data_IF_108764541685
#
_entry.id   IF_108764541685
#
_cell.length_a   1.000
_cell.length_b   1.000
_cell.length_c   1.000
_cell.angle_alpha   90.00
_cell.angle_beta   90.00
_cell.angle_gamma   90.00
#
_symmetry.space_group_name_H-M   'P 1'
#
loop_
_entity.id
_entity.type
_entity.pdbx_description
1 polymer ?
#
# COMPACT_ATOMS: atom_id res chain seq x y z
N UNK A 1 -3.09 1.01 -19.62
CA UNK A 1 -3.51 1.11 -17.86
C UNK A 1 -4.45 2.19 -17.43
N UNK A 2 -4.20 3.42 -18.17
CA UNK A 2 -5.25 4.41 -18.23
C UNK A 2 -6.88 3.77 -17.96
N UNK A 3 -7.24 3.46 -19.04
CA UNK A 3 -8.97 3.03 -19.27
C UNK A 3 -8.85 1.52 -18.96
N UNK A 4 -8.16 0.84 -18.29
CA UNK A 4 -8.41 -0.15 -17.49
C UNK A 4 -8.44 -0.42 -16.52
N UNK A 5 -9.49 -1.26 -15.74
CA UNK A 5 -10.53 -1.96 -14.52
C UNK A 5 -9.52 -1.93 -13.42
N UNK A 6 -9.79 -1.53 -12.37
CA UNK A 6 -8.92 -1.99 -11.19
C UNK A 6 -8.52 -3.60 -11.00
N UNK A 7 -7.33 -4.04 -10.61
CA UNK A 7 -6.93 -5.36 -10.61
C UNK A 7 -6.33 -5.67 -12.16
N UNK A 8 -6.85 -5.13 -13.29
CA UNK A 8 -6.00 -5.50 -14.71
C UNK A 8 -4.68 -5.30 -14.44
N UNK A 9 -3.62 -6.36 -15.19
CA UNK A 9 -2.67 -6.55 -15.12
C UNK A 9 -1.96 -6.22 -16.28
N UNK A 10 -1.09 -5.81 -16.67
CA UNK A 10 0.30 -5.77 -17.82
C UNK A 10 1.31 -6.99 -17.11
N UNK A 11 1.79 -7.46 -18.19
CA UNK A 11 3.30 -8.29 -17.93
C UNK A 11 3.97 -7.63 -19.28
N UNK A 12 5.16 -7.55 -18.58
CA UNK A 12 6.09 -7.08 -19.44
C UNK A 12 7.69 -7.54 -19.25
N UNK A 13 8.58 -7.83 -19.97
CA UNK A 13 9.97 -8.35 -19.80
C UNK A 13 10.43 -7.06 -18.76
N UNK A 14 11.78 -6.94 -18.30
CA UNK A 14 12.31 -6.00 -17.29
C UNK A 14 13.21 -5.43 -17.81
N UNK A 15 13.32 -4.33 -18.71
CA UNK A 15 14.34 -3.47 -18.93
C UNK A 15 15.46 -3.30 -17.82
N UNK A 16 15.18 -3.16 -16.49
CA UNK A 16 16.22 -3.19 -15.43
C UNK A 16 17.13 -4.54 -15.52
N UNK A 17 16.24 -5.26 -15.68
CA UNK A 17 16.96 -6.86 -15.12
C UNK A 17 17.09 -7.52 -16.24
N UNK A 18 17.47 -8.35 -16.78
CA UNK A 18 17.10 -9.28 -17.67
C UNK A 18 17.05 -10.88 -16.91
N UNK A 19 15.59 -11.79 -17.77
CA UNK A 19 15.27 -12.77 -17.46
C UNK A 19 14.42 -12.20 -15.67
N UNK A 20 13.51 -11.13 -15.86
CA UNK A 20 13.15 -10.93 -14.71
C UNK A 20 11.50 -10.26 -15.84
N UNK A 21 10.49 -10.32 -15.48
CA UNK A 21 9.04 -9.77 -15.67
C UNK A 21 8.62 -9.03 -14.75
N UNK A 22 8.43 -7.81 -15.16
CA UNK A 22 7.18 -6.73 -14.57
C UNK A 22 5.70 -6.97 -14.39
N UNK A 23 5.24 -7.27 -13.68
CA UNK A 23 3.53 -7.59 -13.29
C UNK A 23 3.19 -5.86 -13.20
N UNK A 24 2.43 -5.27 -14.23
CA UNK A 24 2.06 -3.59 -13.73
C UNK A 24 0.48 -3.78 -13.63
N UNK A 25 -0.05 -3.46 -12.65
CA UNK A 25 -1.34 -3.82 -11.84
C UNK A 25 -1.89 -2.43 -11.77
N UNK A 26 -3.34 -2.40 -12.15
CA UNK A 26 -4.11 -0.97 -11.97
C UNK A 26 -4.36 -0.98 -10.87
N UNK A 27 -4.20 -0.54 -9.64
CA UNK A 27 -4.16 0.12 -8.32
C UNK A 27 -5.00 1.08 -7.53
N UNK A 28 -5.19 1.87 -8.79
CA UNK A 28 -6.36 3.15 -8.50
C UNK A 28 -6.42 3.90 -10.10
N UNK A 29 -7.31 5.08 -9.80
CA UNK A 29 -7.91 6.21 -11.03
C UNK A 29 -6.88 6.17 -11.70
N UNK A 30 -5.34 7.10 -10.85
CA UNK A 30 -3.84 7.46 -11.24
C UNK A 30 -2.71 6.52 -10.94
N UNK A 31 -3.05 5.27 -10.01
CA UNK A 31 -1.83 4.61 -9.82
C UNK A 31 -2.19 3.68 -10.48
N UNK A 32 -0.69 2.98 -10.46
CA UNK A 32 -0.15 1.78 -11.31
C UNK A 32 1.04 1.06 -10.39
N UNK A 33 0.97 -0.38 -9.94
CA UNK A 33 1.90 -0.90 -8.69
C UNK A 33 2.83 -1.91 -9.66
N UNK A 34 3.80 -1.73 -9.63
CA UNK A 34 4.75 -2.48 -10.42
C UNK A 34 5.26 -3.79 -9.47
N UNK A 35 5.05 -5.19 -9.48
CA UNK A 35 5.86 -6.19 -9.04
C UNK A 35 6.65 -6.92 -9.69
N UNK A 36 7.96 -7.25 -9.28
CA UNK A 36 8.67 -7.79 -10.14
C UNK A 36 9.15 -9.22 -9.63
N UNK A 37 8.52 -9.88 -10.99
CA UNK A 37 8.58 -11.59 -10.84
C UNK A 37 9.77 -11.83 -11.38
N UNK A 38 10.72 -12.98 -10.52
CA UNK A 38 11.75 -13.65 -11.33
C UNK A 38 11.49 -15.06 -11.30
N UNK A 39 11.64 -14.84 -13.02
CA UNK A 39 12.04 -16.72 -13.08
C UNK A 39 13.32 -17.73 -12.80
N UNK A 40 12.86 -18.49 -12.24
CA UNK A 40 13.83 -19.46 -11.12
C UNK A 40 13.21 -20.93 -11.79
N UNK A 41 14.49 -21.66 -11.76
CA UNK A 41 14.50 -22.88 -11.98
C UNK A 41 14.24 -23.59 -10.37
N UNK A 42 13.72 -24.60 -10.20
CA UNK A 42 13.93 -25.61 -8.92
C UNK A 42 15.39 -26.95 -9.62
N UNK A 43 15.55 -27.65 -8.51
CA UNK A 43 16.69 -28.91 -9.09
C UNK A 43 16.28 -29.70 -9.54
N UNK A 44 15.11 -29.98 -9.79
CA UNK A 44 14.32 -31.00 -10.54
C UNK A 44 14.44 -30.26 -11.78
N UNK A 45 14.53 -29.26 -11.95
CA UNK A 45 14.54 -28.85 -13.85
C UNK A 45 13.03 -28.01 -13.64
N UNK A 46 12.11 -28.14 -13.20
CA UNK A 46 10.59 -27.47 -13.04
C UNK A 46 10.93 -25.98 -12.72
N UNK A 47 10.19 -25.56 -13.42
CA UNK A 47 10.58 -23.93 -13.42
C UNK A 47 9.22 -22.84 -12.40
N UNK A 48 9.32 -21.88 -11.68
CA UNK A 48 8.77 -21.08 -10.96
C UNK A 48 9.26 -19.36 -10.77
N UNK A 49 7.68 -18.56 -11.00
CA UNK A 49 8.16 -17.26 -10.48
C UNK A 49 8.25 -17.18 -8.68
N UNK A 50 9.46 -16.00 -8.55
CA UNK A 50 9.61 -15.90 -6.96
C UNK A 50 9.22 -14.09 -7.09
N UNK A 51 8.53 -14.04 -6.23
CA UNK A 51 8.10 -12.90 -5.97
C UNK A 51 8.92 -12.32 -4.20
N UNK A 52 9.82 -11.13 -4.78
CA UNK A 52 10.15 -10.76 -3.16
C UNK A 52 9.98 -9.44 -3.01
N UNK A 53 9.31 -9.35 -1.39
CA UNK A 53 8.77 -8.09 -1.42
C UNK A 53 9.79 -7.94 -0.11
N UNK A 54 10.45 -6.93 -0.32
CA UNK A 54 11.58 -5.71 0.68
C UNK A 54 10.83 -5.39 1.99
N UNK A 55 9.47 -5.21 2.05
CA UNK A 55 8.76 -4.58 2.69
C UNK A 55 8.58 -5.40 4.16
N UNK A 56 7.88 -6.35 3.65
CA UNK A 56 7.59 -7.71 4.88
C UNK A 56 8.35 -8.59 4.82
N UNK A 57 9.83 -8.68 4.10
CA UNK A 57 11.01 -9.48 4.15
C UNK A 57 9.90 -11.14 3.47
N UNK A 58 9.21 -11.17 2.44
CA UNK A 58 8.82 -11.92 2.38
C UNK A 58 8.69 -12.75 0.64
N UNK A 59 8.75 -13.96 0.52
CA UNK A 59 9.44 -14.98 -0.67
C UNK A 59 8.08 -15.46 -0.70
N UNK A 60 7.18 -15.46 -1.76
CA UNK A 60 6.45 -16.30 -2.22
C UNK A 60 7.29 -16.90 -3.92
N UNK A 61 6.58 -17.75 -4.15
CA UNK A 61 7.00 -18.56 -5.39
C UNK A 61 5.72 -19.63 -6.02
N UNK A 62 5.21 -18.99 -6.84
CA UNK A 62 3.97 -19.37 -8.01
C UNK A 62 4.89 -20.07 -9.21
N UNK A 63 4.13 -21.75 -8.90
CA UNK A 63 4.13 -22.09 -10.48
C UNK A 63 4.18 -21.52 -11.52
N UNK A 64 2.89 -21.06 -11.34
CA UNK A 64 2.62 -20.02 -12.86
C UNK A 64 2.41 -18.79 -12.89
N UNK A 65 2.35 -17.68 -13.64
CA UNK A 65 2.14 -16.53 -13.76
C UNK A 65 0.27 -16.42 -13.45
N UNK A 66 -0.37 -17.04 -14.05
CA UNK A 66 -2.37 -16.89 -13.41
C UNK A 66 -2.26 -17.66 -12.02
N UNK A 67 -1.40 -18.47 -11.52
CA UNK A 67 -1.36 -18.87 -9.97
C UNK A 67 -1.21 -17.09 -9.40
N UNK A 68 -0.04 -16.60 -10.12
CA UNK A 68 0.52 -15.11 -8.83
C UNK A 68 -1.07 -14.06 -9.26
N UNK A 69 -1.42 -14.06 -10.22
CA UNK A 69 -2.45 -13.20 -10.66
C UNK A 69 -3.70 -13.58 -9.57
N UNK A 70 -4.18 -14.48 -9.49
CA UNK A 70 -5.30 -15.22 -8.98
C UNK A 70 -4.81 -15.24 -7.34
N UNK A 71 -3.95 -15.77 -7.13
CA UNK A 71 -3.59 -16.09 -5.53
C UNK A 71 -2.84 -14.61 -4.59
N UNK A 72 -2.51 -13.54 -5.75
CA UNK A 72 -1.88 -12.45 -5.50
C UNK A 72 -2.69 -10.84 -5.40
N UNK A 73 -2.84 -11.18 -6.63
CA UNK A 73 -3.23 -9.58 -7.49
C UNK A 73 -4.59 -9.70 -7.12
N UNK A 74 -5.43 -10.60 -7.25
CA UNK A 74 -6.54 -10.75 -6.91
C UNK A 74 -7.17 -10.35 -5.63
N UNK A 75 -6.71 -11.33 -4.30
CA UNK A 75 -6.67 -10.82 -2.95
C UNK A 75 -6.51 -9.39 -2.53
N UNK A 76 -5.27 -8.95 -3.30
CA UNK A 76 -4.27 -7.44 -2.80
C UNK A 76 -5.57 -6.43 -3.17
N UNK A 77 -6.15 -6.59 -4.66
CA UNK A 77 -6.93 -5.51 -5.03
C UNK A 77 -8.49 -5.58 -3.85
N UNK A 78 -8.95 -7.02 -3.71
CA UNK A 78 -9.51 -6.46 -2.76
C UNK A 78 -9.47 -5.83 -1.67
N UNK A 79 -8.45 -6.09 -0.96
CA UNK A 79 -8.16 -5.09 0.03
C UNK A 79 -7.64 -3.64 -0.28
N UNK A 80 -7.57 -3.10 -1.16
CA UNK A 80 -7.46 -1.93 -1.90
C UNK A 80 -9.08 -1.43 -2.57
N UNK A 81 -9.74 -2.29 -2.69
CA UNK A 81 -11.29 -2.22 -2.76
C UNK A 81 -11.72 -1.58 -1.46
N UNK A 82 -11.81 -2.32 -0.59
CA UNK A 82 -12.22 -2.24 0.84
C UNK A 82 -11.51 -0.68 1.40
N UNK A 83 -10.19 -0.37 0.78
CA UNK A 83 -9.85 0.83 1.73
C UNK A 83 -10.17 2.33 0.36
N UNK A 84 -10.58 2.05 -0.64
CA UNK A 84 -11.81 2.92 -1.62
C UNK A 84 -12.95 3.10 -0.88
N UNK A 85 -13.49 2.32 -1.14
CA UNK A 85 -14.82 2.12 -1.00
C UNK A 85 -14.91 2.91 1.08
N UNK A 86 -13.79 2.96 1.59
CA UNK A 86 -13.93 3.42 2.98
C UNK A 86 -14.53 5.48 3.00
N UNK A 87 -15.25 5.55 4.02
CA UNK A 87 -15.90 6.86 3.77
C UNK A 87 -15.13 7.87 3.76
N UNK A 88 -13.87 8.03 4.35
CA UNK A 88 -12.18 8.52 4.32
C UNK A 88 -11.71 8.49 3.36
N UNK A 89 -12.18 7.96 2.52
CA UNK A 89 -11.08 7.88 1.00
C UNK A 89 -10.98 9.25 0.39
N UNK A 90 -10.13 9.45 -0.39
CA UNK A 90 -10.00 10.60 -1.56
C UNK A 90 -9.15 9.98 -2.25
N UNK A 91 -9.81 10.53 -3.36
CA UNK A 91 -9.60 9.73 -4.66
C UNK A 91 -7.93 10.60 -5.33
N UNK A 92 -8.22 11.70 -5.09
CA UNK A 92 -6.92 12.95 -5.50
C UNK A 92 -6.46 12.95 -4.00
N UNK A 93 -4.73 12.80 -3.99
CA UNK A 93 -4.22 13.90 -2.48
C UNK A 93 -4.57 14.85 -2.43
N UNK A 94 -4.68 15.83 -3.67
CA UNK A 94 -4.80 17.34 -3.61
C UNK A 94 -6.03 17.67 -2.78
N UNK A 95 -7.22 16.81 -2.79
CA UNK A 95 -8.43 17.21 -2.08
C UNK A 95 -8.55 17.13 -0.50
N UNK A 96 -7.53 16.36 0.00
CA UNK A 96 -6.68 15.76 1.46
C UNK A 96 -7.17 17.07 2.68
N UNK A 97 -6.33 18.17 2.16
CA UNK A 97 -6.46 19.30 3.67
C UNK A 97 -7.77 19.62 3.39
N UNK A 98 -8.77 20.27 2.23
CA UNK A 98 -10.37 20.16 2.54
C UNK A 98 -10.78 19.42 3.05
N UNK A 99 -10.70 18.24 3.05
CA UNK A 99 -11.00 17.05 3.94
C UNK A 99 -11.49 16.78 5.23
N UNK A 100 -9.82 17.04 5.26
CA UNK A 100 -9.39 16.68 7.05
C UNK A 100 -10.20 18.69 7.21
N UNK A 101 -10.13 19.54 6.87
CA UNK A 101 -11.01 20.96 7.64
C UNK A 101 -12.58 20.53 7.52
N UNK A 102 -12.83 20.11 6.91
CA UNK A 102 -14.45 19.66 7.02
C UNK A 102 -14.64 18.62 8.46
N UNK A 103 -13.35 17.95 8.72
CA UNK A 103 -13.50 16.96 9.80
C UNK A 103 -13.62 17.62 10.92
N UNK A 104 -12.65 18.76 10.50
CA UNK A 104 -12.28 19.71 11.88
C UNK A 104 -13.81 20.68 12.10
N UNK A 105 -14.50 21.10 11.56
CA UNK A 105 -15.54 22.13 11.30
C UNK A 105 -16.70 21.42 11.81
N UNK A 106 -16.79 20.04 11.59
CA UNK A 106 -17.73 18.96 11.94
C UNK A 106 -17.27 18.73 13.26
N UNK A 107 -16.57 19.16 14.25
CA UNK A 107 -16.20 19.33 15.62
C UNK A 107 -15.91 18.00 15.80
N UNK A 108 -14.79 17.29 14.84
CA UNK A 108 -14.06 16.07 15.46
C UNK A 108 -12.72 16.15 15.09
N UNK A 109 -12.30 15.90 16.59
CA UNK A 109 -11.19 16.96 16.61
C UNK A 109 -9.86 15.60 16.55
N UNK A 110 -9.95 14.45 15.86
CA UNK A 110 -9.29 13.92 15.17
C UNK A 110 -9.66 13.54 13.90
N UNK A 111 -8.93 14.01 12.57
CA UNK A 111 -9.11 14.31 11.45
C UNK A 111 -8.17 12.92 10.82
N UNK A 112 -8.77 12.23 9.71
CA UNK A 112 -7.88 11.45 9.20
C UNK A 112 -8.53 11.02 7.45
N UNK A 113 -7.64 10.73 6.48
CA UNK A 113 -7.71 10.82 5.26
C UNK A 113 -7.33 9.48 4.58
N UNK A 114 -7.91 8.62 4.22
CA UNK A 114 -6.91 7.76 2.55
C UNK A 114 -7.02 8.57 1.58
N UNK A 115 -5.94 8.42 0.89
CA UNK A 115 -5.64 9.22 -0.59
C UNK A 115 -5.02 8.23 -1.42
N UNK A 116 -5.01 7.95 -2.71
CA UNK A 116 -4.24 7.71 -3.53
C UNK A 116 -3.44 8.79 -4.03
N UNK A 117 -2.00 8.63 -4.12
CA UNK A 117 -1.32 9.61 -4.37
C UNK A 117 -1.02 10.41 -5.98
N UNK A 118 -2.07 9.08 -6.68
CA UNK A 118 -1.64 9.91 -8.21
C UNK A 118 -0.44 9.37 -8.66
N UNK A 119 0.48 9.05 -8.32
CA UNK A 119 1.36 8.30 -9.04
C UNK A 119 1.47 7.50 -9.63
N UNK A 120 2.24 7.35 -10.78
CA UNK A 120 2.34 6.19 -11.63
C UNK A 120 3.82 5.65 -11.75
N UNK A 121 3.80 4.08 -10.96
CA UNK A 121 4.88 2.83 -10.98
C UNK A 121 5.71 3.44 -9.78
N UNK A 122 5.67 4.24 -8.85
CA UNK A 122 6.40 4.88 -7.82
C UNK A 122 5.57 4.81 -6.61
N UNK A 123 6.05 3.82 -5.44
CA UNK A 123 5.56 3.68 -4.35
C UNK A 123 5.38 5.26 -2.85
N UNK A 124 5.40 5.69 -2.29
CA UNK A 124 4.28 4.70 -2.05
C UNK A 124 2.49 5.29 -2.79
N UNK A 125 1.74 4.09 -3.38
CA UNK A 125 0.81 4.36 -3.82
C UNK A 125 -0.69 5.10 -3.13
N UNK A 126 -0.85 4.47 -1.93
CA UNK A 126 -1.56 4.93 -1.01
C UNK A 126 -0.79 5.41 0.18
N UNK A 127 -1.40 6.32 0.88
CA UNK A 127 -1.20 7.21 2.31
C UNK A 127 -1.97 7.24 3.05
N UNK A 128 -2.34 7.35 4.14
CA UNK A 128 -3.19 7.90 5.46
C UNK A 128 -2.62 9.13 5.94
N UNK A 129 -3.54 10.04 5.43
CA UNK A 129 -3.05 11.59 6.41
C UNK A 129 -4.17 11.57 7.83
N UNK A 130 -3.29 12.42 8.61
CA UNK A 130 -4.11 12.30 9.86
C UNK A 130 -3.94 14.00 10.38
N UNK A 131 -5.03 14.68 10.74
CA UNK A 131 -4.69 15.90 11.61
C UNK A 131 -4.78 16.17 12.52
N UNK A 132 -4.52 16.57 13.77
CA UNK A 132 -4.99 16.94 14.92
C UNK A 132 -3.69 17.75 16.03
N UNK A 133 -3.73 18.23 16.99
CA UNK A 133 -3.59 19.11 17.70
C UNK A 133 -2.37 20.16 16.52
N UNK A 134 -2.53 20.96 15.86
CA UNK A 134 -1.79 21.55 14.91
C UNK A 134 -0.97 20.73 14.19
N UNK A 135 -0.44 19.51 14.28
CA UNK A 135 0.62 18.70 13.41
C UNK A 135 -0.37 18.04 12.23
N UNK A 136 -0.19 18.17 11.17
CA UNK A 136 -0.89 17.12 9.80
C UNK A 136 0.55 15.83 9.95
N UNK A 137 0.10 14.80 10.29
CA UNK A 137 1.38 13.54 9.41
C UNK A 137 0.36 12.65 8.47
N UNK A 138 1.50 12.25 7.75
CA UNK A 138 1.22 11.50 6.31
C UNK A 138 2.07 9.79 6.78
N UNK A 139 1.01 8.76 6.41
CA UNK A 139 1.98 7.42 6.55
C UNK A 139 1.60 6.75 5.35
N UNK A 140 2.44 5.98 4.78
CA UNK A 140 2.75 5.35 4.00
C UNK A 140 2.16 3.87 3.61
N UNK A 141 1.55 3.11 3.00
CA UNK A 141 0.87 1.95 2.98
C UNK A 141 1.15 1.05 2.00
N UNK A 142 1.64 -0.19 2.13
CA UNK A 142 2.15 -0.88 1.81
C UNK A 142 1.07 -2.43 1.50
N UNK A 143 0.81 -2.71 0.13
CA UNK A 143 -0.12 -3.99 0.22
C UNK A 143 0.43 -5.47 -0.59
N UNK A 144 0.24 -6.36 0.00
CA UNK A 144 0.07 -7.69 0.01
C UNK A 144 -1.04 -8.20 -0.53
N UNK A 145 -0.77 -9.97 -0.99
CA UNK A 145 -2.49 -10.32 -0.82
C UNK A 145 -2.87 -10.77 0.05
N UNK A 146 -2.78 -10.46 1.23
CA UNK A 146 -3.23 -11.06 3.00
C UNK A 146 -3.35 -9.39 3.89
N UNK A 147 -2.76 -8.92 3.51
CA UNK A 147 -2.36 -7.69 4.51
C UNK A 147 -2.30 -6.16 3.86
N UNK A 148 -2.61 -5.07 4.74
CA UNK A 148 -2.06 -3.64 4.51
C UNK A 148 -1.52 -3.09 5.47
N UNK A 149 -0.11 -3.07 4.82
CA UNK A 149 0.92 -2.58 6.19
C UNK A 149 1.12 -0.83 6.36
N UNK A 150 1.41 -0.21 7.18
CA UNK A 150 1.12 1.29 7.55
C UNK A 150 2.77 1.56 8.15
N UNK A 151 3.53 2.25 7.51
CA UNK A 151 4.84 2.80 8.76
C UNK A 151 4.48 3.73 9.24
N UNK A 152 4.55 3.39 10.39
CA UNK A 152 4.48 4.37 11.81
C UNK A 152 6.16 4.50 12.09
N UNK A 153 5.95 5.71 13.03
CA UNK A 153 7.10 6.05 13.37
C UNK A 153 7.35 5.52 15.33
N UNK A 154 7.64 5.16 15.63
CA UNK A 154 8.09 4.74 17.19
C UNK A 154 9.26 5.71 17.83
N UNK A 155 8.74 6.09 18.74
CA UNK A 155 9.89 6.88 19.62
C UNK A 155 10.32 5.94 21.09
N UNK A 156 11.52 5.77 21.55
CA UNK A 156 12.14 4.86 21.74
C UNK A 156 12.23 5.83 23.19
N UNK A 157 11.72 5.50 24.35
CA UNK A 157 12.04 6.41 25.28
C UNK A 157 13.66 6.42 25.94
N UNK A 158 14.40 5.64 25.59
CA UNK A 158 15.69 5.42 25.18
C UNK A 158 16.84 6.37 24.50
N UNK A 159 15.93 6.66 23.58
CA UNK A 159 16.90 7.82 22.46
C UNK A 159 15.51 8.63 21.98
N UNK A 160 15.44 9.59 22.55
CA UNK A 160 14.31 10.66 22.26
C UNK A 160 14.19 11.36 20.72
N UNK A 161 16.37 11.45 19.85
CA UNK A 161 16.83 11.86 18.90
C UNK A 161 16.83 10.67 17.51
N UNK A 162 16.39 9.58 17.95
CA UNK A 162 15.84 8.96 16.66
C UNK A 162 14.53 8.07 16.53
N UNK A 163 13.81 8.43 15.70
CA UNK A 163 12.93 7.66 15.50
C UNK A 163 12.96 7.01 14.68
N UNK A 164 12.73 5.73 14.76
CA UNK A 164 12.43 4.39 14.85
C UNK A 164 11.17 3.98 13.72
N UNK A 165 11.23 3.62 12.18
CA UNK A 165 10.00 3.38 11.60
C UNK A 165 9.92 1.69 11.43
N UNK A 166 8.65 1.54 11.91
CA UNK A 166 7.89 0.02 11.90
C UNK A 166 6.93 -0.01 11.02
N UNK A 167 6.54 -1.11 10.34
CA UNK A 167 5.42 -1.81 9.76
C UNK A 167 4.96 -2.04 10.16
N UNK A 168 3.40 -1.55 10.26
CA UNK A 168 2.44 -2.60 11.46
C UNK A 168 1.53 -3.00 10.07
N UNK A 169 0.52 -4.15 10.51
CA UNK A 169 0.28 -5.31 9.65
C UNK A 169 -1.20 -4.35 9.89
N UNK A 170 -2.16 -4.53 9.34
CA UNK A 170 -3.81 -4.59 9.37
C UNK A 170 -4.24 -5.26 8.01
N UNK A 171 -5.81 -5.87 8.75
CA UNK A 171 -5.91 -6.31 7.41
C UNK A 171 -7.26 -5.23 6.60
N UNK A 172 -7.52 -4.35 7.25
CA UNK A 172 -8.47 -3.29 6.30
C UNK A 172 -8.68 -2.23 6.62
N UNK A 173 -9.47 -1.35 6.26
CA UNK A 173 -9.16 0.34 6.32
C UNK A 173 -9.71 0.06 7.56
N UNK A 174 -10.58 -0.42 7.96
CA UNK A 174 -10.67 -0.01 9.44
C UNK A 174 -9.87 -0.46 10.72
N UNK A 175 -9.22 -1.64 10.60
CA UNK A 175 -7.68 -1.39 11.69
C UNK A 175 -6.25 -0.49 11.03
N UNK A 176 -6.44 -0.05 10.14
CA UNK A 176 -5.57 1.12 9.54
C UNK A 176 -6.54 2.57 10.37
N UNK A 177 -7.35 2.67 10.33
CA UNK A 177 -8.19 4.08 11.03
C UNK A 177 -7.87 3.65 12.87
N UNK A 178 -7.77 2.89 13.65
CA UNK A 178 -8.24 2.34 14.95
C UNK A 178 -6.05 2.45 15.03
N UNK A 179 -5.13 1.98 14.23
CA UNK A 179 -3.96 1.77 14.46
C UNK A 179 -3.59 3.53 14.38
N UNK A 180 -3.90 4.16 13.52
CA UNK A 180 -3.82 5.78 13.36
C UNK A 180 -4.20 6.68 14.67
N UNK A 181 -5.49 6.12 15.15
CA UNK A 181 -6.31 6.66 15.84
C UNK A 181 -5.35 6.78 17.23
N UNK A 182 -4.62 5.00 17.75
CA UNK A 182 -4.21 5.32 18.73
C UNK A 182 -2.46 5.84 18.79
N UNK A 183 -2.17 5.69 17.39
CA UNK A 183 -0.56 6.37 17.55
C UNK A 183 -1.20 7.81 17.86
N UNK A 184 -2.03 8.42 17.00
CA UNK A 184 -2.68 9.85 17.72
C UNK A 184 -2.54 10.41 19.07
N UNK A 185 -2.92 9.34 19.64
CA UNK A 185 -3.18 9.36 21.15
C UNK A 185 -2.25 9.04 22.18
N UNK A 186 -1.27 8.51 21.62
CA UNK A 186 0.16 8.05 22.16
C UNK A 186 1.03 9.48 22.03
N UNK A 187 0.82 10.21 21.36
CA UNK A 187 1.63 11.52 21.14
C UNK A 187 1.07 12.86 21.26
#
# INVERSE_FOLDING_TARGET
MRERELGEVLLRPSAAHRGRAVCVVKMGAGCVGNWVLREDRRPDGAFYFLLRDNVVDQRLEFAEIDEFINNYVGPMVGIVQGIRTHRRFVENVREVPGALEDQHRMGRGFAYAFAEMGTVSKPPLYCIFTSGAGKRYRFNLHFTNSAVYMRLPVYRPSSPTRTQYVWVECRNAEQLSQAVKKHASQN
#
